data_IF_619773957431
#
_entry.id   IF_619773957431
#
_cell.length_a   1.000
_cell.length_b   1.000
_cell.length_c   1.000
_cell.angle_alpha   90.00
_cell.angle_beta   90.00
_cell.angle_gamma   90.00
#
_symmetry.space_group_name_H-M   'P 1'
#
loop_
_entity.id
_entity.type
_entity.pdbx_description
1 polymer ?
#
# COMPACT_ATOMS: atom_id res chain seq x y z
N UNK A 1 -1.85 -10.16 -11.83
CA UNK A 1 -0.30 -9.41 -10.65
C UNK A 1 -1.18 -8.47 -9.96
N UNK A 2 -0.52 -8.16 -8.68
CA UNK A 2 -1.30 -7.01 -7.80
C UNK A 2 0.00 -5.80 -8.22
N UNK A 3 -1.33 -4.73 -8.44
CA UNK A 3 -0.38 -3.28 -8.90
C UNK A 3 -0.57 -2.35 -7.84
N UNK A 4 0.43 -1.27 -7.45
CA UNK A 4 -0.33 -0.51 -6.35
C UNK A 4 1.09 0.42 -6.41
N UNK A 5 0.43 1.84 -6.66
CA UNK A 5 1.58 3.12 -6.21
C UNK A 5 1.87 3.73 -5.23
N UNK A 6 2.99 3.92 -4.55
CA UNK A 6 2.98 4.43 -2.66
C UNK A 6 3.77 5.62 -3.40
N UNK A 7 3.12 6.69 -2.73
CA UNK A 7 3.68 8.36 -2.57
C UNK A 7 4.13 9.01 -1.19
N UNK A 8 5.17 9.34 -0.84
CA UNK A 8 5.88 10.33 0.18
C UNK A 8 4.70 10.92 1.13
N UNK A 9 4.44 12.04 0.05
CA UNK A 9 3.29 13.26 0.15
C UNK A 9 1.94 12.57 -0.02
N UNK A 10 0.99 13.36 0.60
CA UNK A 10 -0.73 13.39 0.54
C UNK A 10 -0.88 13.82 -1.01
N UNK A 11 -2.28 12.96 -1.74
CA UNK A 11 -2.61 13.60 -3.24
C UNK A 11 -1.98 12.91 -4.21
N UNK A 12 -0.97 11.96 -3.80
CA UNK A 12 0.01 11.28 -4.89
C UNK A 12 0.74 12.37 -5.68
N UNK A 13 1.28 12.97 -4.46
CA UNK A 13 2.49 14.20 -4.60
C UNK A 13 3.91 13.58 -4.43
N UNK A 14 5.02 13.99 -4.26
CA UNK A 14 6.42 14.11 -4.03
C UNK A 14 6.97 12.79 -4.77
N UNK A 15 7.99 12.03 -3.78
CA UNK A 15 8.41 10.75 -4.30
C UNK A 15 7.53 9.73 -4.32
N UNK A 16 7.27 9.05 -5.58
CA UNK A 16 6.59 7.76 -5.65
C UNK A 16 6.87 6.80 -6.34
N UNK A 17 6.56 5.77 -5.89
CA UNK A 17 7.41 4.05 -5.95
C UNK A 17 5.73 3.49 -6.49
N UNK A 18 6.05 2.96 -7.77
CA UNK A 18 5.46 1.91 -8.38
C UNK A 18 5.29 0.38 -7.73
N UNK A 19 4.79 -0.34 -7.74
CA UNK A 19 4.58 -1.64 -7.45
C UNK A 19 4.35 -2.75 -7.81
N UNK A 20 4.85 -4.13 -8.45
CA UNK A 20 3.96 -4.73 -9.36
C UNK A 20 4.67 -6.24 -9.55
N UNK A 21 3.38 -7.00 -8.22
CA UNK A 21 4.06 -8.37 -7.34
C UNK A 21 3.07 -9.12 -8.09
N UNK A 22 2.90 -10.45 -7.08
CA UNK A 22 2.22 -11.45 -7.51
C UNK A 22 1.18 -11.21 -6.42
N UNK A 23 -0.01 -11.70 -7.17
CA UNK A 23 -1.28 -11.89 -6.40
C UNK A 23 -0.97 -12.75 -5.27
N UNK A 24 -1.55 -12.90 -4.07
CA UNK A 24 -1.78 -13.57 -2.47
C UNK A 24 -0.73 -13.81 -2.23
N UNK A 25 0.05 -13.47 -2.62
CA UNK A 25 1.72 -13.43 -1.94
C UNK A 25 1.74 -12.29 -0.76
N UNK A 26 2.42 -12.11 0.10
CA UNK A 26 3.00 -11.19 0.99
C UNK A 26 4.53 -10.71 0.78
N UNK A 27 4.33 -9.61 0.76
CA UNK A 27 5.40 -8.83 0.07
C UNK A 27 5.92 -7.71 0.78
N UNK A 28 7.42 -7.72 1.51
CA UNK A 28 7.80 -6.42 2.95
C UNK A 28 8.14 -5.20 1.79
N UNK A 29 8.27 -3.91 2.58
CA UNK A 29 8.63 -2.88 2.19
C UNK A 29 10.04 -2.67 2.12
N UNK A 30 10.29 -2.42 0.74
CA UNK A 30 12.22 -1.89 1.07
C UNK A 30 12.23 -1.21 2.39
N UNK A 31 13.66 -1.20 3.19
CA UNK A 31 13.59 -0.66 4.09
C UNK A 31 13.99 0.99 4.09
N UNK A 32 14.24 1.22 2.79
CA UNK A 32 14.42 2.64 2.39
C UNK A 32 13.10 3.23 2.13
N UNK A 33 11.74 2.97 2.11
CA UNK A 33 10.88 3.17 1.56
C UNK A 33 9.22 3.09 3.19
N UNK A 34 10.29 2.11 3.95
CA UNK A 34 9.47 2.46 5.26
C UNK A 34 9.07 3.81 6.03
N UNK A 35 8.11 4.06 6.79
CA UNK A 35 8.00 4.78 7.36
C UNK A 35 7.74 6.47 6.16
N UNK A 36 7.36 6.09 5.36
CA UNK A 36 7.43 7.13 4.11
C UNK A 36 5.92 7.37 3.70
N UNK A 37 5.52 6.01 3.38
CA UNK A 37 3.93 6.12 2.58
C UNK A 37 2.78 7.11 3.12
N UNK A 38 2.38 8.32 2.42
CA UNK A 38 1.48 9.28 2.64
C UNK A 38 0.01 8.55 1.83
N UNK A 39 0.24 8.38 0.73
CA UNK A 39 -0.98 8.56 -0.44
C UNK A 39 -0.56 6.89 -0.95
N UNK A 40 -1.55 6.10 -1.25
CA UNK A 40 -1.67 4.75 -1.73
C UNK A 40 -3.12 4.86 -3.31
N UNK A 41 -2.07 4.39 -4.01
CA UNK A 41 -2.97 4.10 -5.29
C UNK A 41 -3.48 2.29 -5.87
N UNK A 42 -4.15 2.25 -6.22
CA UNK A 42 -4.58 0.72 -6.37
C UNK A 42 -5.01 0.70 -7.40
N UNK A 43 -4.84 0.10 -8.20
CA UNK A 43 -5.08 -0.27 -9.92
C UNK A 43 -6.97 -1.26 -10.08
N UNK A 44 -7.40 -0.61 -10.71
CA UNK A 44 -8.79 -1.49 -11.00
C UNK A 44 -8.77 -2.65 -11.07
N UNK A 45 -9.95 -3.81 -10.78
CA UNK A 45 -9.87 -4.91 -10.66
C UNK A 45 -9.01 -5.58 -9.67
N UNK A 46 -8.45 -5.04 -8.56
CA UNK A 46 -8.16 -5.72 -7.27
C UNK A 46 -7.85 -4.65 -6.12
N UNK A 47 -7.66 -5.55 -4.89
CA UNK A 47 -7.79 -4.60 -3.64
C UNK A 47 -6.51 -5.01 -2.67
N UNK A 48 -5.45 -3.94 -2.13
CA UNK A 48 -4.60 -4.41 -1.53
C UNK A 48 -4.80 -4.48 0.10
N UNK A 49 -4.57 -5.44 1.01
CA UNK A 49 -4.13 -4.97 2.27
C UNK A 49 -2.76 -4.87 2.67
N UNK A 50 -3.01 -3.24 3.29
CA UNK A 50 -1.41 -2.81 3.95
C UNK A 50 -1.05 -3.15 5.28
N UNK A 51 0.29 -3.71 5.94
CA UNK A 51 0.22 -4.15 6.85
C UNK A 51 1.12 -3.64 8.27
N UNK A 52 0.74 -3.01 9.12
CA UNK A 52 1.94 -2.36 9.94
C UNK A 52 3.18 -3.27 10.45
N UNK A 53 3.45 -4.53 10.15
CA UNK A 53 4.30 -5.23 10.15
C UNK A 53 5.02 -6.04 9.05
N UNK A 54 5.93 -6.26 9.39
CA UNK A 54 6.71 -7.34 8.16
C UNK A 54 5.93 -8.38 7.87
N UNK A 55 5.68 -9.21 7.16
CA UNK A 55 5.36 -10.55 6.81
C UNK A 55 3.82 -10.93 6.49
N UNK A 56 3.19 -9.32 6.47
CA UNK A 56 1.89 -9.62 6.24
C UNK A 56 1.35 -9.95 8.15
N UNK A 57 2.02 -9.21 8.75
CA UNK A 57 1.70 -9.25 10.23
C UNK A 57 0.93 -8.27 10.91
N UNK A 58 0.04 -8.27 11.77
CA UNK A 58 0.05 -7.20 12.99
C UNK A 58 -1.44 -6.21 12.02
N UNK A 59 -1.42 -4.88 12.80
CA UNK A 59 -2.79 -4.10 11.66
C UNK A 59 -3.02 -3.93 10.56
N UNK A 60 -4.07 -3.89 9.82
CA UNK A 60 -4.44 -3.84 8.54
C UNK A 60 -4.99 -3.13 8.19
N UNK A 61 -5.03 -2.45 6.72
CA UNK A 61 -5.67 -1.62 6.03
C UNK A 61 -6.05 -2.20 4.64
N UNK A 62 -7.41 -2.37 4.57
CA UNK A 62 -8.22 -2.72 3.32
C UNK A 62 -7.69 -1.61 2.43
N UNK A 63 -7.39 -1.31 1.17
CA UNK A 63 -7.70 -0.52 0.22
C UNK A 63 -8.17 -1.04 -1.26
N UNK A 64 -8.66 -0.21 -1.56
CA UNK A 64 -9.58 -0.66 -3.12
C UNK A 64 -9.43 0.32 -3.92
N UNK A 65 -9.51 0.70 -5.08
CA UNK A 65 -9.65 1.61 -6.13
C UNK A 65 -10.22 2.82 -6.09
N UNK A 66 -9.88 3.63 -5.98
CA UNK A 66 -8.82 4.58 -6.40
C UNK A 66 -7.68 4.34 -5.73
N UNK A 67 -8.10 4.25 -4.53
CA UNK A 67 -7.00 4.04 -3.28
C UNK A 67 -7.17 5.23 -2.67
N UNK A 68 -6.22 5.36 -1.57
CA UNK A 68 -6.55 6.84 -0.54
C UNK A 68 -5.32 7.80 -0.52
N UNK A 69 -5.72 9.20 -1.06
CA UNK A 69 -5.48 10.33 -1.20
C UNK A 69 -4.45 11.21 0.17
N UNK A 70 -4.53 10.30 1.86
CA UNK A 70 -4.33 10.09 2.46
C UNK A 70 -3.94 9.59 3.82
N UNK A 71 -3.12 8.90 3.86
CA UNK A 71 -3.00 7.59 5.08
C UNK A 71 -3.29 8.46 6.66
N UNK A 72 -3.38 9.46 6.66
CA UNK A 72 -3.43 10.76 7.77
C UNK A 72 -4.72 10.72 8.09
N UNK A 73 -6.10 10.20 7.49
CA UNK A 73 -7.26 10.25 7.91
C UNK A 73 -7.84 9.13 8.09
N UNK A 74 -6.55 7.70 8.03
CA UNK A 74 -7.51 6.16 8.04
C UNK A 74 -6.25 6.02 9.24
N UNK A 75 -5.54 6.85 10.04
CA UNK A 75 -4.45 6.59 10.92
C UNK A 75 -3.42 5.46 10.36
N UNK A 76 -3.03 5.49 9.52
CA UNK A 76 -1.98 4.06 8.84
C UNK A 76 -1.18 4.91 8.04
N UNK A 77 -0.68 6.17 8.11
CA UNK A 77 0.41 7.16 7.44
C UNK A 77 1.55 6.65 8.14
N UNK A 78 2.47 6.69 7.27
CA UNK A 78 4.21 6.14 7.52
C UNK A 78 3.77 4.75 7.87
N UNK A 79 2.58 3.81 8.25
CA UNK A 79 2.69 2.65 8.76
C UNK A 79 3.01 1.43 8.25
N UNK A 80 2.90 1.61 6.62
CA UNK A 80 3.16 0.70 5.97
C UNK A 80 4.27 0.02 5.95
N UNK A 81 4.35 -1.32 6.33
CA UNK A 81 5.66 -2.03 6.16
C UNK A 81 5.61 -3.05 5.38
N UNK A 82 4.17 -3.84 5.03
CA UNK A 82 3.96 -5.17 4.15
C UNK A 82 2.57 -4.93 3.57
N UNK A 83 2.72 -5.71 2.32
CA UNK A 83 1.05 -5.95 1.31
C UNK A 83 1.20 -7.34 1.13
N UNK A 84 -0.12 -7.37 0.85
CA UNK A 84 -0.76 -8.40 -0.14
C UNK A 84 -2.02 -8.25 -0.99
N UNK A 85 -1.66 -8.50 -1.91
CA UNK A 85 -2.83 -7.75 -3.56
C UNK A 85 -4.20 -9.14 -3.83
N UNK A 86 -5.48 -8.48 -4.25
CA UNK A 86 -6.11 -9.66 -4.22
C UNK A 86 -7.07 -9.51 -5.80
N UNK A 87 -7.35 -10.54 -6.68
CA UNK A 87 -8.25 -9.74 -7.58
C UNK A 87 -9.71 -9.60 -6.75
N UNK A 88 -9.94 -8.63 -7.58
CA UNK A 88 -11.37 -7.76 -7.42
C UNK A 88 -12.37 -8.42 -8.01
N UNK A 89 -13.08 -9.61 -7.33
CA UNK A 89 -14.70 -10.43 -8.19
C UNK A 89 -15.16 -9.52 -9.24
#
# INVERSE_FOLDING_TARGET
>A
MGRWKGCDNANFTGMCQDFRDSLIECHDLPVELKDRMTSVAVVSGQYCWFFEGNKCLGTKLEVKPPGTLNLRGRRFDNAIRSWKCWKQE
#
